data_IF_794028618860
#
_entry.id   IF_794028618860
#
_cell.length_a   1.000
_cell.length_b   1.000
_cell.length_c   1.000
_cell.angle_alpha   90.00
_cell.angle_beta   90.00
_cell.angle_gamma   90.00
#
_symmetry.space_group_name_H-M   'P 1'
#
loop_
_entity.id
_entity.type
_entity.pdbx_description
1 polymer ?
#
# COMPACT_ATOMS: atom_id res chain seq x y z
N UNK A 1 -56.86 -1.84 -8.39
CA UNK A 1 -56.02 -1.74 -7.21
C UNK A 1 -55.78 -0.83 -6.24
N UNK A 2 -55.59 -1.09 -4.75
CA UNK A 2 -56.08 0.15 -3.69
C UNK A 2 -55.04 1.23 -3.92
N UNK A 3 -56.00 2.01 -3.16
CA UNK A 3 -55.34 3.74 -3.00
C UNK A 3 -53.85 3.32 -2.30
N UNK A 4 -53.96 2.65 -1.54
CA UNK A 4 -52.58 2.54 -0.71
C UNK A 4 -51.69 1.83 -1.60
N UNK A 5 -51.75 0.92 -2.66
CA UNK A 5 -50.78 0.25 -3.30
C UNK A 5 -50.67 1.70 -4.24
N UNK A 6 -51.43 2.50 -4.37
CA UNK A 6 -50.61 3.46 -5.55
C UNK A 6 -49.72 4.09 -4.71
N UNK A 7 -50.10 4.40 -3.59
CA UNK A 7 -49.49 5.22 -2.93
C UNK A 7 -47.95 4.56 -2.43
N UNK A 8 -48.17 3.71 -1.93
CA UNK A 8 -47.13 2.88 -1.59
C UNK A 8 -46.08 3.04 -3.25
N UNK A 9 -46.29 3.25 -4.28
CA UNK A 9 -45.18 2.67 -5.64
C UNK A 9 -45.02 4.29 -6.19
N UNK A 10 -45.88 5.63 -5.41
CA UNK A 10 -45.53 6.67 -5.34
C UNK A 10 -43.82 6.99 -4.40
N UNK A 11 -44.20 6.03 -3.52
CA UNK A 11 -43.07 6.59 -2.64
C UNK A 11 -41.32 6.04 -3.28
N UNK A 12 -41.49 4.66 -4.13
CA UNK A 12 -40.71 3.83 -4.07
C UNK A 12 -39.50 5.13 -5.84
N UNK A 13 -40.37 5.30 -6.31
CA UNK A 13 -39.95 5.94 -7.75
C UNK A 13 -39.56 7.27 -7.13
N UNK A 14 -39.57 7.82 -6.09
CA UNK A 14 -38.96 9.25 -5.32
C UNK A 14 -37.47 8.90 -4.70
N UNK A 15 -37.21 7.30 -4.95
CA UNK A 15 -35.78 6.74 -4.04
C UNK A 15 -34.40 7.14 -4.87
N UNK A 16 -35.11 6.77 -6.32
CA UNK A 16 -33.78 6.46 -7.16
C UNK A 16 -32.95 7.65 -8.24
N UNK A 17 -32.97 9.07 -6.94
CA UNK A 17 -32.36 9.89 -7.73
C UNK A 17 -30.55 9.89 -7.43
N UNK A 18 -29.51 10.02 -8.62
CA UNK A 18 -28.56 9.53 -8.18
C UNK A 18 -28.00 11.01 -7.64
N UNK A 19 -27.62 11.17 -6.50
CA UNK A 19 -26.58 12.07 -6.14
C UNK A 19 -25.11 11.71 -7.08
N UNK A 20 -25.17 12.63 -7.50
CA UNK A 20 -24.12 13.35 -8.53
C UNK A 20 -22.99 13.94 -7.38
N UNK A 21 -21.87 12.91 -7.08
CA UNK A 21 -21.01 13.72 -5.62
C UNK A 21 -20.23 14.12 -7.11
N UNK A 22 -20.54 15.87 -7.18
CA UNK A 22 -19.90 16.87 -8.00
C UNK A 22 -18.10 17.03 -7.18
N UNK A 23 -17.13 16.15 -8.21
CA UNK A 23 -15.58 16.28 -7.19
C UNK A 23 -15.54 17.43 -7.49
N UNK A 24 -15.25 18.00 -6.25
CA UNK A 24 -14.87 19.32 -6.36
C UNK A 24 -13.45 19.49 -5.56
N UNK A 25 -13.20 19.96 -6.84
CA UNK A 25 -11.58 20.78 -7.32
C UNK A 25 -10.85 20.77 -5.77
N UNK A 26 -10.60 20.31 -5.09
CA UNK A 26 -9.72 20.53 -4.16
C UNK A 26 -8.36 20.94 -4.68
N UNK A 27 -7.78 22.50 -4.59
CA UNK A 27 -6.85 23.32 -4.96
C UNK A 27 -6.35 23.04 -4.09
N UNK A 28 -4.73 22.16 -3.66
CA UNK A 28 -3.73 22.38 -2.48
C UNK A 28 -3.07 23.43 -2.61
N UNK A 29 -3.45 24.51 -1.81
CA UNK A 29 -2.31 25.43 -1.33
C UNK A 29 -1.13 25.12 -0.80
N UNK A 30 0.32 25.19 -1.35
CA UNK A 30 1.30 24.76 -0.84
C UNK A 30 1.52 26.22 -0.15
N UNK A 31 2.12 26.03 1.04
CA UNK A 31 2.68 27.34 1.76
C UNK A 31 4.15 27.58 1.16
N UNK A 32 3.88 28.91 0.65
CA UNK A 32 5.13 29.54 -0.40
C UNK A 32 6.36 30.31 0.96
N UNK A 33 7.06 29.45 0.95
CA UNK A 33 7.85 29.84 1.29
C UNK A 33 8.55 30.62 3.03
N UNK A 34 8.19 29.95 4.04
CA UNK A 34 8.82 30.88 5.31
C UNK A 34 10.04 31.36 5.36
N UNK A 35 10.38 32.01 5.58
CA UNK A 35 11.55 32.83 5.68
C UNK A 35 12.03 32.36 7.33
N UNK A 36 12.51 31.85 7.50
CA UNK A 36 13.29 31.23 9.17
C UNK A 36 14.50 32.08 9.64
N UNK A 37 13.67 32.54 10.44
CA UNK A 37 15.13 33.13 11.24
C UNK A 37 15.91 32.06 12.02
N UNK A 38 17.41 32.05 11.30
CA UNK A 38 18.19 31.41 11.81
C UNK A 38 18.57 31.65 13.16
N UNK A 39 18.67 33.13 13.93
CA UNK A 39 19.35 33.53 14.64
C UNK A 39 18.61 32.91 15.90
N UNK A 40 17.80 32.60 15.77
CA UNK A 40 17.05 32.18 17.32
C UNK A 40 16.51 30.55 17.14
N UNK A 41 16.99 29.85 16.30
CA UNK A 41 17.31 28.21 15.59
C UNK A 41 18.27 27.62 17.04
N UNK A 42 18.01 28.09 18.48
CA UNK A 42 18.55 27.17 19.15
C UNK A 42 18.74 25.69 19.02
N UNK A 43 19.05 25.10 18.17
CA UNK A 43 19.56 23.82 17.99
C UNK A 43 19.50 22.93 19.22
N UNK A 44 18.78 22.79 19.85
CA UNK A 44 17.98 21.25 21.06
C UNK A 44 18.83 20.15 20.83
N UNK A 45 19.33 20.52 19.85
CA UNK A 45 20.00 18.67 19.27
C UNK A 45 20.84 18.05 20.63
N UNK A 46 20.28 17.63 21.12
CA UNK A 46 20.99 16.38 21.89
C UNK A 46 22.25 15.99 20.94
N UNK A 47 23.57 15.72 20.86
CA UNK A 47 24.50 14.87 20.23
C UNK A 47 24.12 13.46 20.31
N UNK A 48 23.19 13.22 19.20
CA UNK A 48 22.92 12.13 18.85
C UNK A 48 24.45 11.42 18.12
N UNK A 49 24.89 10.00 19.09
CA UNK A 49 25.70 9.66 18.54
C UNK A 49 25.06 8.88 16.80
N UNK A 50 25.81 8.50 16.09
CA UNK A 50 25.56 7.82 15.10
C UNK A 50 24.73 6.37 15.43
N UNK A 51 25.23 5.57 17.06
CA UNK A 51 24.56 5.12 17.50
C UNK A 51 23.29 5.04 17.78
N UNK A 52 22.32 6.12 18.05
CA UNK A 52 21.56 6.32 18.81
C UNK A 52 20.48 6.42 17.78
N UNK A 53 21.09 6.45 16.03
CA UNK A 53 19.89 6.11 15.14
C UNK A 53 19.75 5.13 14.86
N UNK A 54 20.11 3.40 15.71
CA UNK A 54 20.26 2.73 15.50
C UNK A 54 18.58 2.13 15.26
N UNK A 55 18.58 1.51 13.69
CA UNK A 55 17.57 1.09 13.19
C UNK A 55 17.10 -0.44 13.57
N UNK A 56 16.21 -0.44 15.02
CA UNK A 56 15.92 -1.97 15.17
C UNK A 56 15.79 -2.83 13.66
N UNK A 57 16.48 -4.02 14.00
CA UNK A 57 16.99 -5.02 12.75
C UNK A 57 15.38 -5.64 12.56
N UNK A 58 14.91 -4.93 11.66
CA UNK A 58 13.51 -5.60 10.95
C UNK A 58 14.24 -7.28 10.79
N UNK A 59 13.45 -8.13 11.67
CA UNK A 59 13.62 -9.39 11.38
C UNK A 59 13.11 -9.74 9.62
N UNK A 60 14.26 -10.16 9.02
CA UNK A 60 14.09 -10.67 8.28
C UNK A 60 13.56 -12.11 7.68
N UNK A 61 12.46 -12.25 6.86
CA UNK A 61 11.62 -13.62 6.93
C UNK A 61 12.61 -13.96 5.84
N UNK A 62 13.06 -14.93 6.42
CA UNK A 62 14.40 -16.25 5.61
C UNK A 62 13.14 -16.84 4.66
N UNK A 63 13.02 -16.38 3.45
CA UNK A 63 12.55 -17.73 2.37
C UNK A 63 12.84 -18.92 2.38
N UNK A 64 12.53 -19.59 2.91
CA UNK A 64 13.04 -21.31 2.97
C UNK A 64 11.96 -21.90 2.30
N UNK A 65 12.06 -21.91 1.15
CA UNK A 65 10.93 -22.87 0.45
C UNK A 65 12.08 -24.30 -0.22
N UNK A 66 11.04 -25.75 0.70
CA UNK A 66 12.07 -26.85 -0.19
C UNK A 66 11.87 -26.46 -1.99
N UNK A 67 13.04 -27.16 -2.44
CA UNK A 67 12.80 -27.19 -3.64
C UNK A 67 12.28 -28.44 -4.37
N UNK A 68 11.60 -28.21 -5.27
CA UNK A 68 10.64 -28.92 -5.93
C UNK A 68 11.02 -30.11 -6.19
N UNK A 69 10.53 -31.32 -5.38
CA UNK A 69 11.28 -33.07 -5.86
C UNK A 69 10.53 -33.44 -7.07
N UNK A 70 11.66 -33.40 -8.15
CA UNK A 70 11.46 -34.07 -9.21
C UNK A 70 12.03 -35.36 -9.49
N UNK A 71 10.65 -36.24 -9.96
CA UNK A 71 11.07 -37.71 -9.76
C UNK A 71 11.79 -38.04 -10.66
N UNK A 72 12.13 -37.69 -12.12
CA UNK A 72 13.48 -37.93 -13.11
C UNK A 72 14.24 -36.98 -13.24
N UNK A 73 14.88 -36.73 -11.79
CA UNK A 73 16.07 -35.77 -11.87
C UNK A 73 16.89 -36.96 -11.80
N UNK A 74 17.31 -37.70 -11.14
CA UNK A 74 18.79 -38.38 -10.95
C UNK A 74 18.73 -39.18 -12.54
N UNK A 75 17.45 -39.73 -13.38
CA UNK A 75 17.65 -40.19 -14.63
C UNK A 75 18.31 -38.92 -15.64
N UNK A 76 17.76 -37.49 -15.62
CA UNK A 76 18.42 -36.59 -16.06
C UNK A 76 19.86 -35.81 -16.12
N UNK A 77 20.13 -35.87 -14.56
CA UNK A 77 21.60 -35.86 -14.65
C UNK A 77 22.58 -36.64 -14.88
N UNK A 78 22.13 -38.16 -15.33
CA UNK A 78 23.03 -39.09 -15.51
C UNK A 78 23.10 -39.13 -16.96
N UNK A 79 22.10 -38.59 -17.64
CA UNK A 79 22.10 -38.17 -19.41
C UNK A 79 22.87 -37.33 -19.51
N UNK A 80 22.47 -35.84 -18.77
CA UNK A 80 23.28 -34.76 -18.82
C UNK A 80 25.22 -35.06 -18.52
N UNK A 81 25.20 -36.06 -17.66
CA UNK A 81 27.28 -36.25 -17.10
C UNK A 81 27.20 -36.99 -18.08
N UNK A 82 26.43 -37.74 -18.69
CA UNK A 82 27.34 -38.71 -20.29
C UNK A 82 27.34 -38.29 -21.01
N UNK A 83 26.72 -36.47 -21.11
CA UNK A 83 26.53 -35.44 -22.55
C UNK A 83 27.79 -34.56 -21.98
N UNK A 84 28.05 -34.48 -21.63
CA UNK A 84 29.18 -33.81 -20.93
C UNK A 84 30.37 -33.62 -21.34
N UNK A 85 30.67 -33.20 -22.69
CA UNK A 85 31.59 -33.49 -23.63
C UNK A 85 32.18 -31.96 -23.80
#
# INVERSE_FOLDING_TARGET
MTTKSLLLLALLLCSTFPVKAQKVKKVYKYKEYEKFDLGDLEIKGSVIAPGDISVKERRRKVFERDLYHRDDFDKKIIEEIKFLR
#
